data_IF_894102577678
#
_entry.id   IF_894102577678
#
_cell.length_a   1.000
_cell.length_b   1.000
_cell.length_c   1.000
_cell.angle_alpha   90.00
_cell.angle_beta   90.00
_cell.angle_gamma   90.00
#
_symmetry.space_group_name_H-M   'P 1'
#
loop_
_entity.id
_entity.type
_entity.pdbx_description
1 polymer ?
#
# COMPACT_ATOMS: atom_id res chain seq x y z
N UNK A 1 -10.65 2.03 -17.34
CA UNK A 1 -11.19 1.25 -16.46
C UNK A 1 -11.84 2.24 -15.07
N UNK A 2 -13.06 1.87 -14.62
CA UNK A 2 -13.36 2.55 -13.28
C UNK A 2 -12.45 2.47 -12.54
N UNK A 3 -12.37 3.35 -11.32
CA UNK A 3 -11.50 2.84 -10.36
C UNK A 3 -11.63 1.61 -9.30
N UNK A 4 -13.45 1.62 -9.07
CA UNK A 4 -13.87 0.41 -8.60
C UNK A 4 -13.67 -0.78 -9.28
N UNK A 5 -13.64 -0.67 -10.80
CA UNK A 5 -12.96 -2.07 -11.39
C UNK A 5 -11.32 -2.63 -10.80
N UNK A 6 -11.01 -1.39 -10.68
CA UNK A 6 -9.66 -1.97 -10.20
C UNK A 6 -9.37 -2.23 -9.09
N UNK A 7 -9.84 -1.63 -8.02
CA UNK A 7 -9.94 -2.10 -6.66
C UNK A 7 -10.83 -3.69 -6.84
N UNK A 8 -11.85 -3.69 -7.14
CA UNK A 8 -12.18 -4.71 -7.04
C UNK A 8 -11.00 -6.21 -8.16
N UNK A 9 -10.53 -5.98 -9.31
CA UNK A 9 -9.59 -6.84 -9.45
C UNK A 9 -8.35 -7.02 -8.54
N UNK A 10 -7.95 -6.35 -7.92
CA UNK A 10 -6.73 -5.97 -7.14
C UNK A 10 -7.17 -6.97 -6.13
N UNK A 11 -8.05 -7.01 -5.05
CA UNK A 11 -9.16 -7.60 -4.03
C UNK A 11 -9.08 -8.91 -4.38
N UNK A 12 -9.56 -9.49 -5.90
CA UNK A 12 -9.64 -10.82 -6.04
C UNK A 12 -8.21 -11.40 -6.66
N UNK A 13 -7.15 -10.74 -7.16
CA UNK A 13 -5.90 -10.86 -7.55
C UNK A 13 -5.06 -11.40 -5.87
N UNK A 14 -5.02 -10.43 -4.86
CA UNK A 14 -4.88 -10.72 -3.67
C UNK A 14 -4.94 -11.98 -3.05
N UNK A 15 -6.91 -12.41 -3.43
CA UNK A 15 -7.44 -13.68 -2.99
C UNK A 15 -6.80 -14.68 -3.51
N UNK A 16 -6.80 -14.71 -4.49
CA UNK A 16 -6.15 -15.80 -5.72
C UNK A 16 -4.62 -16.17 -5.12
N UNK A 17 -4.06 -14.95 -5.10
CA UNK A 17 -2.70 -15.34 -4.37
C UNK A 17 -2.66 -16.09 -2.78
N UNK A 18 -3.12 -15.53 -2.23
CA UNK A 18 -3.26 -15.99 -0.88
C UNK A 18 -3.87 -17.72 -0.96
N UNK A 19 -4.52 -17.76 -1.65
CA UNK A 19 -5.94 -19.24 -2.02
C UNK A 19 -4.61 -20.11 -2.30
N UNK A 20 -3.63 -19.77 -3.29
CA UNK A 20 -2.74 -20.55 -4.12
C UNK A 20 -1.17 -20.84 -2.97
N UNK A 21 -1.32 -19.97 -2.08
CA UNK A 21 -0.43 -20.20 -0.82
C UNK A 21 -0.81 -20.85 0.05
N UNK A 22 -2.04 -21.97 -0.09
CA UNK A 22 -2.82 -22.42 0.89
C UNK A 22 -3.12 -21.43 2.44
N UNK A 23 -3.38 -20.01 1.75
CA UNK A 23 -4.01 -19.70 3.52
C UNK A 23 -5.68 -19.81 3.62
N UNK A 24 -5.89 -20.02 4.20
CA UNK A 24 -7.84 -19.61 4.63
C UNK A 24 -8.29 -18.09 4.51
N UNK A 25 -8.74 -17.37 3.77
CA UNK A 25 -8.97 -16.37 3.57
C UNK A 25 -10.07 -16.27 3.00
N UNK A 26 -10.82 -14.92 3.16
CA UNK A 26 -12.11 -14.46 2.74
C UNK A 26 -12.30 -12.94 2.72
N UNK A 27 -13.01 -12.58 1.37
CA UNK A 27 -13.51 -10.85 1.56
C UNK A 27 -14.47 -10.76 2.51
N UNK A 28 -13.94 -9.48 2.97
CA UNK A 28 -15.08 -8.68 3.45
C UNK A 28 -16.31 -8.27 2.95
N UNK A 29 -17.47 -7.66 3.55
CA UNK A 29 -18.75 -6.67 2.93
C UNK A 29 -18.54 -5.90 2.36
N UNK A 30 -18.38 -5.51 1.00
CA UNK A 30 -18.02 -4.23 0.41
C UNK A 30 -18.70 -2.69 1.22
N UNK A 31 -17.64 -2.00 1.16
CA UNK A 31 -17.93 -0.98 1.87
C UNK A 31 -17.49 -1.43 3.48
N UNK A 32 -16.58 -2.09 3.85
CA UNK A 32 -16.21 -1.94 5.43
C UNK A 32 -14.89 -0.87 5.42
N UNK A 33 -15.06 0.07 5.95
CA UNK A 33 -13.62 0.96 6.06
C UNK A 33 -12.41 0.28 6.12
N UNK A 34 -12.47 -0.64 7.46
CA UNK A 34 -11.29 -0.74 8.30
C UNK A 34 -10.25 -2.04 7.13
N UNK A 35 -10.61 -2.63 6.48
CA UNK A 35 -10.09 -3.60 5.83
C UNK A 35 -10.93 -4.55 5.00
N UNK A 36 -10.24 -5.35 3.60
CA UNK A 36 -10.60 -5.64 2.41
C UNK A 36 -10.92 -7.22 2.72
N UNK A 37 -9.58 -8.08 3.27
CA UNK A 37 -9.89 -9.38 3.78
C UNK A 37 -9.18 -10.00 4.91
N UNK A 38 -9.89 -11.02 5.36
CA UNK A 38 -9.29 -11.82 6.46
C UNK A 38 -8.52 -12.49 6.18
N UNK A 39 -7.25 -13.10 7.13
CA UNK A 39 -6.82 -14.48 6.71
C UNK A 39 -6.22 -14.83 8.16
N UNK A 40 -6.34 -15.82 7.82
CA UNK A 40 -5.92 -17.27 8.47
C UNK A 40 -4.59 -17.41 8.71
N UNK A 41 -3.63 -17.02 9.92
CA UNK A 41 -2.20 -17.74 9.56
C UNK A 41 -1.86 -18.76 9.62
N UNK A 42 -0.96 -19.11 9.33
CA UNK A 42 -0.47 -20.69 9.75
C UNK A 42 -0.48 -21.00 11.83
N UNK A 43 -0.14 -19.82 12.10
CA UNK A 43 -0.31 -19.93 14.05
C UNK A 43 -1.93 -20.02 14.06
N UNK A 44 -2.69 -19.96 13.71
CA UNK A 44 -3.91 -20.11 13.58
C UNK A 44 -5.00 -18.47 14.24
N UNK A 45 -4.09 -17.35 13.68
CA UNK A 45 -4.48 -16.05 14.30
C UNK A 45 -4.83 -15.56 13.14
N UNK A 46 -6.12 -14.77 13.20
CA UNK A 46 -6.34 -13.46 12.20
C UNK A 46 -5.54 -12.17 11.55
N UNK A 47 -5.20 -12.01 10.88
CA UNK A 47 -4.57 -10.82 10.10
C UNK A 47 -5.67 -9.97 9.51
N UNK A 48 -5.74 -9.03 9.26
CA UNK A 48 -6.63 -8.00 8.41
C UNK A 48 -5.60 -7.42 7.72
N UNK A 49 -6.06 -7.61 6.31
CA UNK A 49 -5.73 -6.71 5.30
C UNK A 49 -6.38 -6.18 4.26
N UNK A 50 -5.37 -5.01 4.00
CA UNK A 50 -6.13 -3.47 3.19
C UNK A 50 -5.84 -3.82 1.78
N UNK A 51 -6.25 -3.95 1.13
CA UNK A 51 -5.62 -3.83 -0.34
C UNK A 51 -5.99 -2.58 -1.15
N UNK A 52 -4.50 -2.02 -1.47
CA UNK A 52 -4.89 -1.03 -2.55
C UNK A 52 -4.17 -1.23 -3.87
N UNK A 53 -4.73 -0.56 -4.90
CA UNK A 53 -4.64 -1.17 -6.59
C UNK A 53 -4.67 -0.14 -6.87
N UNK A 54 -3.57 -0.26 -8.08
CA UNK A 54 -3.67 0.73 -9.15
C UNK A 54 -3.16 -0.09 -10.66
N UNK A 55 -3.94 0.75 -11.99
CA UNK A 55 -3.46 0.04 -13.02
C UNK A 55 -2.41 0.24 -13.54
N UNK A 56 -1.26 1.54 -13.04
CA UNK A 56 0.10 1.28 -13.25
C UNK A 56 0.84 1.25 -12.25
N UNK A 57 1.94 2.10 -11.80
CA UNK A 57 2.64 2.57 -10.68
C UNK A 57 2.98 3.20 -9.84
N UNK A 58 1.69 3.38 -9.99
CA UNK A 58 1.34 4.94 -9.14
C UNK A 58 0.78 4.62 -7.88
N UNK A 59 0.62 5.14 -6.67
CA UNK A 59 -0.52 4.34 -5.34
C UNK A 59 -0.86 6.03 -4.67
N UNK A 60 -1.72 5.91 -4.50
CA UNK A 60 -1.66 7.54 -4.15
C UNK A 60 -3.06 7.13 -2.82
N UNK A 61 -2.97 8.04 -2.00
CA UNK A 61 -4.07 8.20 -0.93
C UNK A 61 -4.01 9.58 -0.55
N UNK A 62 -5.39 10.17 0.06
CA UNK A 62 -5.99 11.72 0.07
C UNK A 62 -6.25 11.65 1.41
N UNK A 63 -5.06 12.33 2.39
CA UNK A 63 -5.39 12.80 3.78
C UNK A 63 -6.71 14.20 4.09
N UNK A 64 -7.49 14.08 4.95
CA UNK A 64 -8.77 14.94 4.71
C UNK A 64 -8.54 16.06 5.85
N UNK A 65 -6.74 15.81 6.42
CA UNK A 65 -6.31 17.10 7.04
C UNK A 65 -4.86 17.39 6.99
N UNK A 66 -4.18 18.37 7.48
CA UNK A 66 -2.76 18.25 7.69
C UNK A 66 -2.67 17.34 8.75
N UNK A 67 -1.58 16.30 8.11
CA UNK A 67 -0.79 15.13 9.89
C UNK A 67 -2.07 14.36 10.10
N UNK A 68 -3.51 14.87 9.59
CA UNK A 68 -4.32 13.64 10.03
C UNK A 68 -4.20 12.05 9.54
N UNK A 69 -4.31 11.11 10.33
CA UNK A 69 -4.00 9.48 10.22
C UNK A 69 -5.11 9.50 8.65
N UNK A 70 -3.93 8.74 7.69
CA UNK A 70 -4.09 8.24 6.52
C UNK A 70 -6.05 7.12 6.21
N UNK A 71 -6.82 8.01 5.54
CA UNK A 71 -8.25 7.65 5.13
C UNK A 71 -7.97 5.97 5.52
N UNK A 72 -9.26 5.28 6.33
CA UNK A 72 -9.12 4.18 6.49
C UNK A 72 -7.65 3.56 7.66
N UNK A 73 -6.87 4.49 8.15
CA UNK A 73 -6.02 4.03 9.19
C UNK A 73 -5.98 5.15 10.62
N UNK A 74 -7.92 5.06 10.72
CA UNK A 74 -8.65 5.88 11.51
C UNK A 74 -8.00 5.34 13.24
N UNK A 75 -7.18 4.44 13.46
CA UNK A 75 -6.58 3.84 14.20
C UNK A 75 -5.63 4.88 14.96
N UNK A 76 -5.81 5.33 16.09
CA UNK A 76 -4.33 6.05 17.35
C UNK A 76 -3.04 5.32 16.61
N UNK A 77 -3.38 3.90 16.37
CA UNK A 77 -1.79 3.60 16.10
C UNK A 77 -2.81 2.01 14.50
N UNK A 78 -2.09 1.63 14.12
CA UNK A 78 -2.65 0.33 13.18
C UNK A 78 -1.94 -0.48 14.19
N UNK A 79 -2.79 -1.45 13.93
CA UNK A 79 -2.71 -2.72 15.31
C UNK A 79 -1.23 -3.35 14.52
N UNK A 80 -0.28 -3.71 15.11
CA UNK A 80 0.81 -4.41 14.60
C UNK A 80 0.33 -5.30 13.76
N UNK A 81 -1.08 -6.25 13.76
CA UNK A 81 -0.62 -7.19 12.93
C UNK A 81 -1.54 -6.54 11.32
N UNK A 82 -2.14 -5.51 11.82
CA UNK A 82 -2.52 -5.20 10.31
C UNK A 82 -1.17 -5.17 9.24
N UNK A 83 -1.87 -5.45 7.94
CA UNK A 83 -1.20 -5.65 6.71
C UNK A 83 -1.82 -4.67 5.63
N UNK A 84 -1.06 -4.48 4.54
CA UNK A 84 -1.31 -3.25 3.51
C UNK A 84 -0.63 -4.23 2.41
N UNK A 85 -1.59 -4.83 1.17
CA UNK A 85 -1.35 -5.22 0.22
C UNK A 85 -1.42 -4.48 -1.12
N UNK A 86 0.03 -4.12 -1.78
CA UNK A 86 -0.42 -2.83 -2.92
C UNK A 86 -0.58 -3.65 -4.00
N UNK A 87 -1.35 -3.84 -4.73
CA UNK A 87 -0.78 -4.06 -6.04
C UNK A 87 -1.19 -3.46 -7.50
N UNK A 88 0.02 -3.46 -8.03
CA UNK A 88 0.47 -2.61 -9.43
C UNK A 88 0.01 -3.53 -10.75
N UNK A 89 -1.21 -3.40 -10.98
CA UNK A 89 -1.84 -4.29 -12.16
C UNK A 89 -0.55 -4.04 -13.32
N UNK A 90 -0.18 -3.12 -14.05
CA UNK A 90 0.87 -2.54 -14.81
C UNK A 90 0.19 -3.41 -16.34
N UNK A 91 -1.00 -3.10 -16.18
CA UNK A 91 -1.63 -3.76 -17.12
C UNK A 91 -3.21 -4.28 -16.75
N UNK A 92 -4.23 -4.82 -17.74
CA UNK A 92 -5.65 -4.96 -17.62
C UNK A 92 -5.70 -6.29 -18.89
N UNK A 93 -5.52 -7.38 -18.10
CA UNK A 93 -6.24 -8.32 -16.90
C UNK A 93 -4.81 -8.62 -16.34
N UNK A 94 -4.88 -8.46 -15.18
CA UNK A 94 -3.58 -9.42 -14.17
C UNK A 94 -2.91 -9.91 -15.04
N UNK A 95 -1.50 -9.81 -15.42
CA UNK A 95 -0.25 -10.59 -15.90
C UNK A 95 1.08 -10.57 -15.29
N UNK A 96 2.16 -11.59 -15.77
CA UNK A 96 3.49 -11.47 -15.65
C UNK A 96 3.69 -10.28 -14.74
N UNK A 97 3.20 -8.64 -15.57
CA UNK A 97 3.78 -7.47 -14.88
C UNK A 97 3.20 -7.05 -13.84
N UNK A 98 2.29 -7.69 -12.98
CA UNK A 98 1.14 -7.84 -12.09
C UNK A 98 2.51 -7.63 -11.08
N UNK A 99 2.89 -6.48 -10.07
CA UNK A 99 3.61 -6.71 -8.98
C UNK A 99 2.63 -6.29 -8.01
N UNK A 100 3.05 -7.36 -6.94
CA UNK A 100 2.40 -7.10 -5.25
C UNK A 100 3.63 -6.80 -4.46
N UNK A 101 2.90 -5.81 -3.69
CA UNK A 101 4.01 -5.77 -1.92
C UNK A 101 2.89 -6.14 -0.89
N UNK A 102 3.58 -6.95 0.02
CA UNK A 102 2.84 -7.20 1.03
C UNK A 102 3.52 -6.60 2.47
N UNK A 103 3.13 -5.80 3.18
CA UNK A 103 3.68 -4.39 3.90
C UNK A 103 2.93 -4.30 5.18
N UNK A 104 3.64 -4.97 6.71
CA UNK A 104 3.34 -4.14 7.51
C UNK A 104 2.49 -2.39 7.63
N UNK A 105 1.36 -2.41 8.03
CA UNK A 105 0.62 -1.18 7.62
C UNK A 105 1.51 -0.12 8.18
N UNK A 106 2.20 -0.16 9.51
CA UNK A 106 2.72 0.56 9.91
C UNK A 106 3.93 0.97 9.65
N UNK A 107 4.00 0.31 8.87
CA UNK A 107 5.93 0.75 7.85
C UNK A 107 5.30 1.64 6.68
N UNK A 108 4.60 1.28 5.90
CA UNK A 108 3.63 1.70 5.00
C UNK A 108 3.44 3.51 5.38
N UNK A 109 2.35 3.14 6.61
CA UNK A 109 1.95 4.64 7.24
C UNK A 109 3.40 5.47 7.31
N UNK A 110 4.45 4.87 8.27
CA UNK A 110 5.55 5.61 8.03
C UNK A 110 6.71 5.81 6.76
N UNK A 111 6.70 5.52 5.97
CA UNK A 111 7.14 5.47 4.75
C UNK A 111 6.36 7.06 3.94
N UNK A 112 5.08 6.73 4.06
CA UNK A 112 3.79 7.82 3.19
C UNK A 112 3.97 9.38 4.39
N UNK A 113 4.22 9.09 5.70
CA UNK A 113 4.39 10.37 6.00
C UNK A 113 5.41 10.68 6.23
N UNK A 114 6.73 9.74 5.77
CA UNK A 114 8.36 10.29 5.30
C UNK A 114 8.21 10.74 4.02
N UNK A 115 7.86 10.60 3.08
CA UNK A 115 7.68 10.90 1.90
C UNK A 115 7.11 12.09 1.75
N UNK A 116 5.63 12.90 2.75
CA UNK A 116 4.89 13.86 2.71
C UNK A 116 5.55 14.58 3.25
N UNK A 117 6.01 14.52 4.37
CA UNK A 117 7.43 15.35 5.14
C UNK A 117 8.55 16.33 3.83
N UNK A 118 9.22 15.01 3.69
CA UNK A 118 10.23 15.51 2.54
C UNK A 118 9.66 16.41 1.56
N UNK A 119 8.71 16.53 0.75
CA UNK A 119 7.81 17.17 -0.09
C UNK A 119 7.80 18.40 0.40
N UNK A 120 6.75 18.59 1.79
CA UNK A 120 7.16 19.93 1.93
C UNK A 120 8.30 20.67 2.39
N UNK A 121 9.25 19.73 3.10
CA UNK A 121 10.40 20.36 3.15
C UNK A 121 11.09 21.36 1.87
N UNK A 122 10.90 20.67 1.02
CA UNK A 122 11.76 20.88 -0.31
C UNK A 122 11.18 22.22 -0.77
N UNK A 123 12.00 23.31 -1.16
CA UNK A 123 11.42 24.44 -1.71
C UNK A 123 11.69 24.48 -3.44
N UNK A 124 10.40 24.85 -3.95
CA UNK A 124 9.89 24.39 -5.73
C UNK A 124 11.58 25.53 -6.05
N UNK A 125 11.88 25.40 -7.45
CA UNK A 125 13.10 26.03 -8.26
C UNK A 125 13.58 27.35 -7.67
N UNK A 126 12.40 28.61 -7.52
CA UNK A 126 12.32 29.61 -7.31
C UNK A 126 12.66 29.87 -5.74
N UNK A 127 12.66 28.94 -4.73
CA UNK A 127 12.78 28.96 -3.36
C UNK A 127 11.49 29.10 -2.42
N UNK A 128 10.28 29.57 -3.52
CA UNK A 128 9.30 29.14 -2.63
C UNK A 128 9.37 28.02 -2.21
N UNK A 129 8.13 28.21 -0.65
CA UNK A 129 7.92 27.12 -0.33
C UNK A 129 6.32 26.52 -0.94
N UNK A 130 6.86 24.65 -1.24
CA UNK A 130 5.68 24.29 -1.34
C UNK A 130 4.13 24.10 -0.83
N UNK A 131 3.27 24.71 -1.56
CA UNK A 131 2.20 24.58 -1.20
C UNK A 131 1.85 23.66 -0.55
N UNK A 132 1.00 23.30 0.56
CA UNK A 132 0.83 21.83 1.17
C UNK A 132 -0.61 20.82 0.27
N UNK A 133 -0.05 19.83 0.20
CA UNK A 133 -1.09 19.08 -0.74
C UNK A 133 -2.01 17.45 -0.10
N UNK A 134 -3.55 17.59 -0.43
CA UNK A 134 -3.93 16.38 0.61
C UNK A 134 -3.50 15.10 0.11
N UNK A 135 -2.80 14.55 -1.00
CA UNK A 135 -2.39 13.44 -1.70
C UNK A 135 -1.16 13.36 -1.13
N UNK A 136 -0.68 12.09 -0.68
CA UNK A 136 0.50 11.50 -0.86
C UNK A 136 0.57 10.51 -1.58
N UNK A 137 1.75 9.81 -2.16
CA UNK A 137 2.09 8.96 -2.94
C UNK A 137 3.15 8.17 -3.14
N UNK A 138 3.00 7.53 -3.51
CA UNK A 138 4.05 6.07 -3.82
C UNK A 138 4.02 5.79 -4.91
N UNK A 139 5.53 5.61 -5.72
CA UNK A 139 6.05 5.49 -7.07
C UNK A 139 6.16 4.27 -7.41
N UNK A 140 6.06 3.22 -7.67
CA UNK A 140 7.31 1.41 -8.19
C UNK A 140 7.72 2.09 -9.46
N UNK A 141 7.60 2.87 -10.34
CA UNK A 141 8.51 2.85 -11.35
C UNK A 141 9.55 4.27 -11.17
N UNK A 142 10.12 4.63 -11.34
CA UNK A 142 10.64 5.58 -11.24
C UNK A 142 12.21 6.14 -11.55
N UNK A 143 12.87 6.33 -12.67
CA UNK A 143 14.32 6.74 -12.59
C UNK A 143 14.43 8.00 -11.49
N UNK A 144 15.92 7.24 -10.57
CA UNK A 144 16.16 8.13 -9.41
C UNK A 144 16.68 9.59 -10.07
N UNK A 145 15.44 10.61 -9.85
CA UNK A 145 15.22 11.61 -9.90
C UNK A 145 15.73 12.38 -8.36
N UNK A 146 17.01 12.99 -8.57
CA UNK A 146 17.90 13.90 -7.53
C UNK A 146 16.95 13.88 -6.00
N UNK A 147 15.61 14.78 -6.68
CA UNK A 147 15.17 15.33 -6.17
C UNK A 147 13.73 14.80 -5.08
N UNK A 148 13.37 13.41 -5.28
CA UNK A 148 12.23 12.87 -5.29
C UNK A 148 12.39 11.93 -4.40
N UNK A 149 12.50 12.10 -3.17
CA UNK A 149 12.19 10.85 -1.99
C UNK A 149 11.75 9.46 -2.21
N UNK A 150 10.50 9.60 -3.00
CA UNK A 150 9.44 8.46 -3.68
C UNK A 150 10.78 6.97 -4.31
N UNK A 151 11.46 7.74 -4.60
CA UNK A 151 12.66 6.64 -5.32
C UNK A 151 13.70 5.99 -3.95
N UNK A 152 14.18 6.46 -2.80
CA UNK A 152 14.42 5.79 -1.81
C UNK A 152 13.93 4.55 -1.36
N UNK A 153 12.67 4.94 -1.32
CA UNK A 153 11.62 3.49 -0.91
C UNK A 153 11.23 2.69 -1.82
N UNK A 154 12.02 2.70 -2.90
CA UNK A 154 11.72 1.34 -3.95
C UNK A 154 13.24 0.14 -3.88
N UNK A 155 13.87 1.10 -3.25
CA UNK A 155 15.09 -0.15 -2.59
C UNK A 155 15.05 -0.75 -1.46
N UNK A 156 14.23 0.05 -0.55
CA UNK A 156 13.93 -0.62 0.64
C UNK A 156 12.62 -1.15 0.48
N UNK A 157 11.67 -1.23 -0.56
CA UNK A 157 10.65 -1.78 -0.79
C UNK A 157 10.59 -3.18 -1.39
N UNK A 158 12.13 -3.76 -2.06
CA UNK A 158 12.00 -4.68 -2.57
C UNK A 158 12.03 -5.91 -1.82
N UNK A 159 12.12 -6.04 -1.04
CA UNK A 159 11.50 -6.72 0.03
C UNK A 159 10.63 -7.51 0.95
N UNK A 160 9.55 -6.34 0.29
CA UNK A 160 8.18 -6.65 0.31
C UNK A 160 7.43 -7.04 -0.91
N UNK A 161 8.37 -7.40 -1.38
CA UNK A 161 7.67 -7.91 -3.23
C UNK A 161 7.65 -9.41 -3.18
N UNK A 162 6.29 -9.87 -3.32
CA UNK A 162 5.92 -11.00 -2.92
C UNK A 162 6.44 -11.55 -1.22
N UNK A 163 5.92 -10.81 -0.34
CA UNK A 163 6.67 -11.28 0.84
C UNK A 163 5.75 -11.43 1.69
N UNK A 164 4.52 -12.43 1.23
CA UNK A 164 3.68 -13.33 2.18
C UNK A 164 4.21 -14.27 3.09
N UNK A 165 5.43 -14.30 3.38
CA UNK A 165 5.77 -15.07 4.86
C UNK A 165 5.24 -13.76 6.03
N UNK A 166 5.33 -12.47 5.85
CA UNK A 166 4.46 -11.08 6.32
C UNK A 166 3.75 -11.38 7.27
N UNK A 167 2.65 -12.08 7.19
CA UNK A 167 1.94 -12.90 7.24
C UNK A 167 1.25 -13.74 8.61
N UNK A 168 2.68 -14.87 8.63
CA UNK A 168 2.84 -15.91 9.19
C UNK A 168 4.38 -14.97 10.68
N UNK A 169 4.24 -13.67 10.35
CA UNK A 169 5.32 -13.22 11.20
C UNK A 169 6.53 -13.17 11.13
N UNK A 170 6.97 -13.79 9.59
CA UNK A 170 8.41 -14.13 9.54
C UNK A 170 9.01 -12.97 8.82
N UNK A 171 8.55 -11.96 9.03
CA UNK A 171 9.62 -10.58 8.37
C UNK A 171 9.31 -9.12 8.88
N UNK A 172 10.53 -9.20 9.86
CA UNK A 172 10.70 -7.98 10.75
C UNK A 172 12.24 -7.69 10.67
#
# INVERSE_FOLDING_TARGET
MSSIRVGNAGEHYTMACLLARNYDAGLTDRGNPNFDILVRTSAGDFRALRVKTTSGTTFQWTAKADWDPLPGFDRSAPDCRDVSVLVALNGCPPGPSTEVHVIPTARLVEDLNAVHRHYHNHRNRDGSVRKWIKQRVIRLDGEKKPDNIAFGFRDDWRDFRDAWSILDGSGA
#
